data_IF_449758137172
#
_entry.id   IF_449758137172
#
_cell.length_a   1.000
_cell.length_b   1.000
_cell.length_c   1.000
_cell.angle_alpha   90.00
_cell.angle_beta   90.00
_cell.angle_gamma   90.00
#
_symmetry.space_group_name_H-M   'P 1'
#
loop_
_entity.id
_entity.type
_entity.pdbx_description
1 polymer ?
#
# COMPACT_ATOMS: atom_id res chain seq x y z
N UNK A 1 1.49 -6.67 -21.85
CA UNK A 1 1.86 -7.38 -20.06
C UNK A 1 2.67 -8.10 -20.68
N UNK A 2 3.65 -8.67 -20.19
CA UNK A 2 4.83 -9.94 -20.40
C UNK A 2 4.59 -10.34 -19.14
N UNK A 3 3.90 -11.87 -19.94
CA UNK A 3 3.78 -12.75 -18.25
C UNK A 3 3.99 -14.27 -18.50
N UNK A 4 4.92 -14.57 -18.06
CA UNK A 4 5.62 -15.60 -17.94
C UNK A 4 5.32 -16.54 -16.95
N UNK A 5 5.06 -18.41 -17.54
CA UNK A 5 4.36 -19.22 -16.75
C UNK A 5 6.12 -19.41 -15.35
N UNK A 6 4.96 -19.61 -14.09
CA UNK A 6 5.68 -20.00 -13.23
C UNK A 6 6.60 -18.73 -12.10
N UNK A 7 6.06 -17.33 -12.91
CA UNK A 7 5.92 -16.45 -11.70
C UNK A 7 5.12 -15.45 -10.80
N UNK A 8 5.07 -14.75 -10.13
CA UNK A 8 4.12 -14.39 -9.45
C UNK A 8 3.95 -12.52 -10.43
N UNK A 9 3.12 -12.33 -9.95
CA UNK A 9 2.68 -10.65 -10.84
C UNK A 9 2.02 -10.27 -9.76
N UNK A 10 2.08 -8.49 -9.79
CA UNK A 10 1.12 -7.52 -9.18
C UNK A 10 0.35 -7.29 -10.89
N UNK A 11 -1.03 -7.09 -10.59
CA UNK A 11 -1.46 -7.08 -11.68
C UNK A 11 -2.77 -5.92 -11.72
N UNK A 12 -2.58 -4.95 -12.26
CA UNK A 12 -3.41 -3.71 -11.78
C UNK A 12 -3.60 -2.80 -12.76
N UNK A 13 -5.14 -2.46 -13.15
CA UNK A 13 -5.62 -0.91 -13.96
C UNK A 13 -6.37 -0.20 -13.33
N UNK A 14 -6.79 1.08 -14.31
CA UNK A 14 -7.64 2.11 -13.59
C UNK A 14 -8.54 2.70 -14.30
N UNK A 15 -9.25 2.89 -13.96
CA UNK A 15 -10.70 3.99 -15.06
C UNK A 15 -9.69 4.78 -15.71
N UNK A 16 -9.93 5.80 -17.10
CA UNK A 16 -9.50 6.90 -17.55
C UNK A 16 -9.92 7.73 -16.75
N UNK A 17 -8.44 8.44 -17.32
CA UNK A 17 -8.93 10.02 -15.68
C UNK A 17 -9.36 9.71 -14.18
N UNK A 18 -8.75 8.30 -14.12
CA UNK A 18 -9.14 7.75 -12.55
C UNK A 18 -10.38 7.90 -12.13
N UNK A 19 -11.50 8.12 -13.11
CA UNK A 19 -13.01 7.84 -12.87
C UNK A 19 -13.17 6.31 -12.90
N UNK A 20 -14.53 6.84 -11.91
CA UNK A 20 -15.05 5.06 -11.06
C UNK A 20 -15.29 4.15 -12.51
N UNK A 21 -15.08 2.66 -12.33
CA UNK A 21 -15.10 1.82 -12.71
C UNK A 21 -16.43 0.67 -12.33
N UNK A 22 -16.57 0.45 -11.11
CA UNK A 22 -17.98 -0.14 -10.41
C UNK A 22 -18.60 1.06 -9.37
N UNK A 23 -19.38 1.32 -10.59
CA UNK A 23 -20.66 2.22 -9.99
C UNK A 23 -21.67 1.82 -9.00
N UNK A 24 -22.25 0.67 -9.28
CA UNK A 24 -22.89 -0.38 -8.20
C UNK A 24 -22.14 -1.49 -7.48
N UNK A 25 -22.67 -2.15 -6.66
CA UNK A 25 -21.94 -3.60 -5.91
C UNK A 25 -22.46 -4.64 -6.84
N UNK A 26 -23.82 -4.84 -8.08
CA UNK A 26 -23.48 -5.35 -8.83
C UNK A 26 -22.12 -5.86 -10.03
N UNK A 27 -21.86 -4.48 -10.49
CA UNK A 27 -20.61 -4.07 -11.15
C UNK A 27 -19.25 -5.22 -10.66
N UNK A 28 -19.04 -5.22 -9.13
CA UNK A 28 -18.16 -6.18 -8.37
C UNK A 28 -18.05 -7.05 -8.34
N UNK A 29 -19.41 -7.61 -8.27
CA UNK A 29 -19.84 -9.24 -8.35
C UNK A 29 -19.95 -9.78 -9.92
N UNK A 30 -20.13 -8.76 -11.06
CA UNK A 30 -19.92 -9.14 -12.19
C UNK A 30 -18.79 -9.17 -13.04
N UNK A 31 -17.40 -8.24 -12.36
CA UNK A 31 -16.53 -8.39 -12.41
C UNK A 31 -15.54 -9.88 -11.86
N UNK A 32 -15.73 -9.93 -10.23
CA UNK A 32 -15.24 -11.32 -9.90
C UNK A 32 -15.88 -12.72 -10.92
N UNK A 33 -17.12 -12.20 -11.04
CA UNK A 33 -17.32 -13.27 -11.93
C UNK A 33 -16.72 -13.95 -13.33
N UNK A 34 -16.03 -12.45 -13.81
CA UNK A 34 -15.26 -12.63 -15.47
C UNK A 34 -13.65 -13.57 -14.55
N UNK A 35 -13.51 -12.38 -13.32
CA UNK A 35 -12.37 -13.08 -13.24
C UNK A 35 -12.24 -14.71 -12.89
N UNK A 36 -12.76 -14.98 -12.33
CA UNK A 36 -13.00 -16.62 -11.97
C UNK A 36 -12.78 -17.22 -13.38
N UNK A 37 -13.70 -16.89 -14.19
CA UNK A 37 -14.24 -17.36 -15.66
C UNK A 37 -13.21 -17.24 -16.41
N UNK A 38 -12.07 -16.22 -16.77
CA UNK A 38 -11.57 -16.27 -17.60
C UNK A 38 -9.68 -15.55 -17.14
N UNK A 39 -9.71 -15.86 -15.97
CA UNK A 39 -8.28 -15.89 -15.06
C UNK A 39 -7.85 -17.01 -14.68
N UNK A 40 -9.00 -17.52 -13.89
CA UNK A 40 -8.58 -18.47 -13.19
C UNK A 40 -8.01 -19.87 -13.65
N UNK A 41 -8.68 -20.19 -15.49
CA UNK A 41 -7.92 -21.20 -16.07
C UNK A 41 -6.33 -21.22 -16.07
N UNK A 42 -5.82 -19.89 -15.85
CA UNK A 42 -4.42 -19.46 -16.58
C UNK A 42 -3.48 -18.77 -15.31
N UNK A 43 -4.41 -18.52 -14.07
CA UNK A 43 -3.18 -18.13 -12.97
C UNK A 43 -3.96 -18.45 -11.59
N UNK A 44 -3.69 -18.45 -10.54
CA UNK A 44 -3.87 -18.93 -9.08
C UNK A 44 -3.80 -17.45 -8.73
N UNK A 45 -4.99 -17.00 -8.04
CA UNK A 45 -4.99 -15.45 -7.37
C UNK A 45 -4.50 -15.96 -5.94
N UNK A 46 -3.77 -15.01 -5.29
CA UNK A 46 -3.04 -15.10 -4.71
C UNK A 46 -3.99 -14.06 -3.32
N UNK A 47 -3.98 -12.85 -3.43
CA UNK A 47 -4.54 -11.85 -3.41
C UNK A 47 -5.56 -10.68 -4.16
N UNK A 48 -6.58 -10.12 -4.10
CA UNK A 48 -7.28 -8.47 -4.88
C UNK A 48 -7.69 -8.00 -4.20
N UNK A 49 -7.82 -7.14 -4.79
CA UNK A 49 -8.87 -5.74 -3.85
C UNK A 49 -9.60 -5.26 -5.40
N UNK A 50 -10.62 -4.69 -5.59
CA UNK A 50 -11.43 -4.00 -6.50
C UNK A 50 -11.78 -2.72 -5.54
N UNK A 51 -11.05 -1.85 -6.22
CA UNK A 51 -11.54 -0.49 -5.60
C UNK A 51 -12.21 0.85 -6.90
N UNK A 52 -13.04 1.48 -6.26
CA UNK A 52 -13.72 1.90 -6.95
C UNK A 52 -13.85 2.44 -8.66
N UNK A 53 -12.52 3.12 -8.62
CA UNK A 53 -11.77 3.34 -9.74
C UNK A 53 -10.80 2.58 -10.52
N UNK A 54 -10.20 1.42 -9.85
CA UNK A 54 -9.11 0.18 -9.87
C UNK A 54 -8.80 -0.16 -9.60
N UNK A 55 -8.19 -1.51 -9.90
CA UNK A 55 -8.42 -2.74 -9.76
C UNK A 55 -6.74 -2.86 -9.15
N UNK A 56 -6.49 -4.14 -8.38
CA UNK A 56 -5.28 -4.27 -8.11
C UNK A 56 -5.60 -6.44 -7.99
N UNK A 57 -4.54 -6.84 -8.60
CA UNK A 57 -4.31 -8.86 -7.92
C UNK A 57 -2.95 -9.02 -8.24
N UNK A 58 -2.99 -10.09 -7.12
CA UNK A 58 -1.41 -10.39 -6.96
C UNK A 58 -1.64 -12.31 -7.44
N UNK A 59 -1.36 -12.18 -8.49
CA UNK A 59 -1.79 -13.79 -9.45
C UNK A 59 0.10 -14.41 -9.31
N UNK A 60 -0.30 -15.91 -9.60
CA UNK A 60 0.75 -16.58 -9.87
C UNK A 60 0.37 -17.47 -11.07
N UNK A 61 1.33 -16.99 -12.13
CA UNK A 61 0.97 -17.75 -13.90
C UNK A 61 0.95 -19.01 -13.44
N UNK A 62 0.50 -20.10 -13.35
CA UNK A 62 0.37 -21.50 -13.97
C UNK A 62 0.77 -22.14 -15.03
N UNK A 63 -0.19 -21.15 -15.96
CA UNK A 63 -0.11 -21.36 -17.53
C UNK A 63 0.00 -20.12 -18.63
N UNK A 64 0.72 -19.79 -19.54
CA UNK A 64 0.35 -18.85 -20.32
C UNK A 64 -0.77 -18.85 -21.24
N UNK A 65 -1.06 -19.82 -21.86
CA UNK A 65 -2.34 -19.91 -22.73
C UNK A 65 -3.13 -21.60 -22.08
N UNK A 66 -3.98 -21.33 -22.64
CA UNK A 66 -5.18 -22.34 -22.70
C UNK A 66 -6.30 -22.87 -24.01
N UNK A 67 -6.40 -24.13 -23.83
CA UNK A 67 -7.19 -24.48 -25.34
C UNK A 67 -8.78 -24.14 -24.52
N UNK A 68 -9.31 -23.71 -25.54
CA UNK A 68 -10.77 -23.73 -25.36
C UNK A 68 -11.55 -24.69 -26.98
N UNK A 69 -12.28 -25.49 -26.08
CA UNK A 69 -12.74 -26.41 -27.08
C UNK A 69 -14.14 -25.55 -27.51
N UNK A 70 -14.19 -25.23 -28.84
CA UNK A 70 -15.16 -24.39 -29.04
C UNK A 70 -16.43 -25.55 -29.81
N UNK A 71 -17.63 -24.92 -29.92
CA UNK A 71 -18.45 -26.18 -30.52
C UNK A 71 -18.15 -26.54 -32.22
N UNK A 72 -18.40 -27.31 -32.75
CA UNK A 72 -17.84 -28.30 -33.91
C UNK A 72 -16.25 -28.60 -33.88
N UNK A 73 -15.73 -28.71 -32.67
CA UNK A 73 -14.42 -29.60 -32.10
C UNK A 73 -13.18 -29.02 -32.37
N UNK A 74 -13.57 -27.64 -33.08
CA UNK A 74 -12.29 -26.66 -33.32
C UNK A 74 -11.44 -26.59 -32.11
N UNK A 75 -10.34 -26.74 -31.82
CA UNK A 75 -9.80 -26.02 -30.28
C UNK A 75 -8.84 -24.65 -30.59
N UNK A 76 -9.31 -23.87 -30.10
CA UNK A 76 -8.31 -22.29 -30.00
C UNK A 76 -7.73 -22.69 -28.82
N UNK A 77 -6.55 -21.75 -28.84
CA UNK A 77 -5.44 -21.71 -28.23
C UNK A 77 -5.85 -20.14 -27.51
N UNK A 78 -5.85 -19.66 -26.21
CA UNK A 78 -5.76 -18.31 -25.85
C UNK A 78 -4.65 -17.78 -25.10
N UNK A 79 -4.60 -16.85 -25.02
CA UNK A 79 -3.36 -16.17 -23.84
C UNK A 79 -4.08 -15.62 -22.79
N UNK A 80 -3.66 -15.68 -21.29
CA UNK A 80 -3.90 -14.99 -20.50
C UNK A 80 -3.86 -13.48 -20.92
N UNK A 81 -3.12 -12.61 -21.27
CA UNK A 81 -3.47 -11.30 -22.29
C UNK A 81 -4.72 -11.13 -22.62
N UNK A 82 -4.71 -12.01 -23.64
CA UNK A 82 -6.19 -12.07 -24.40
C UNK A 82 -7.26 -12.38 -23.21
N UNK A 83 -7.14 -12.90 -22.57
CA UNK A 83 -8.67 -12.98 -21.37
C UNK A 83 -8.70 -12.09 -20.69
N UNK A 84 -7.53 -11.46 -19.83
CA UNK A 84 -7.63 -10.05 -19.54
C UNK A 84 -8.46 -9.41 -20.53
N UNK A 85 -7.74 -8.93 -21.60
CA UNK A 85 -8.54 -8.07 -22.55
C UNK A 85 -9.84 -8.36 -23.03
N UNK A 86 -10.23 -9.47 -22.90
CA UNK A 86 -11.83 -9.91 -23.14
C UNK A 86 -12.36 -9.67 -21.84
N UNK A 87 -11.89 -9.74 -20.02
CA UNK A 87 -12.99 -9.74 -19.41
C UNK A 87 -13.05 -8.04 -19.27
N UNK A 88 -11.87 -7.52 -19.72
CA UNK A 88 -11.77 -5.81 -19.42
C UNK A 88 -13.00 -5.19 -20.45
N UNK A 89 -12.90 -5.47 -21.63
CA UNK A 89 -13.90 -5.35 -22.91
C UNK A 89 -14.77 -5.87 -22.57
N UNK A 90 -15.77 -6.79 -22.20
CA UNK A 90 -17.13 -7.51 -21.88
C UNK A 90 -17.51 -6.41 -20.64
N UNK A 91 -16.63 -6.43 -19.45
CA UNK A 91 -16.91 -5.44 -18.53
C UNK A 91 -17.49 -4.03 -19.01
N UNK A 92 -16.67 -3.63 -19.97
CA UNK A 92 -16.65 -1.93 -19.98
C UNK A 92 -18.12 -1.78 -21.13
N UNK A 93 -17.91 -2.97 -21.68
CA UNK A 93 -19.19 -3.00 -22.69
C UNK A 93 -20.51 -3.18 -21.94
N UNK A 94 -20.80 -3.79 -20.70
CA UNK A 94 -21.53 -4.02 -19.66
C UNK A 94 -22.10 -2.13 -19.50
N UNK A 95 -20.97 -2.29 -18.31
CA UNK A 95 -21.16 -0.74 -17.71
C UNK A 95 -21.31 0.51 -18.62
N UNK A 96 -21.24 0.49 -20.17
CA UNK A 96 -21.72 1.48 -21.09
C UNK A 96 -22.74 1.26 -21.15
N UNK A 97 -23.36 0.02 -21.22
CA UNK A 97 -24.83 -0.22 -21.38
C UNK A 97 -25.75 0.27 -20.10
N UNK A 98 -25.33 0.03 -19.38
CA UNK A 98 -25.86 0.13 -18.13
C UNK A 98 -25.43 1.63 -17.30
N UNK A 99 -25.10 2.26 -18.05
CA UNK A 99 -24.53 3.81 -17.33
C UNK A 99 -24.97 4.85 -18.74
N UNK A 100 -25.31 4.35 -19.94
CA UNK A 100 -25.52 5.12 -20.83
C UNK A 100 -24.25 5.74 -21.40
N UNK A 101 -23.35 5.35 -21.24
CA UNK A 101 -21.66 5.71 -21.32
C UNK A 101 -20.90 5.10 -22.67
N UNK A 102 -20.18 6.17 -23.24
CA UNK A 102 -19.57 5.86 -24.14
C UNK A 102 -18.05 6.52 -24.12
N UNK A 103 -16.49 5.98 -24.81
CA UNK A 103 -15.67 5.88 -24.89
C UNK A 103 -14.84 4.77 -24.32
N UNK A 104 -13.68 5.18 -23.57
CA UNK A 104 -12.76 3.75 -22.72
C UNK A 104 -12.98 3.81 -21.08
N UNK A 105 -13.47 2.81 -20.51
CA UNK A 105 -14.05 2.74 -19.22
C UNK A 105 -12.22 2.72 -18.54
N UNK A 106 -11.29 1.79 -19.05
CA UNK A 106 -10.17 1.47 -17.83
C UNK A 106 -8.75 2.23 -19.11
N UNK A 107 -7.75 2.35 -18.40
CA UNK A 107 -6.48 3.06 -19.67
C UNK A 107 -6.33 1.97 -20.28
N UNK A 108 -5.97 2.51 -21.18
CA UNK A 108 -5.60 1.73 -22.68
C UNK A 108 -4.67 0.42 -22.23
N UNK A 109 -3.67 1.04 -21.34
CA UNK A 109 -2.87 -0.42 -20.68
C UNK A 109 -2.87 -1.08 -19.68
N UNK A 110 -3.20 -2.34 -19.53
CA UNK A 110 -2.94 -3.16 -18.12
C UNK A 110 -1.87 -3.16 -17.46
N UNK A 111 -1.09 -2.78 -16.69
CA UNK A 111 0.13 -3.01 -16.35
C UNK A 111 0.47 -4.52 -15.32
N UNK A 112 1.38 -4.76 -15.35
CA UNK A 112 2.09 -6.30 -14.36
C UNK A 112 3.14 -5.64 -14.43
N UNK A 113 3.91 -5.96 -12.89
CA UNK A 113 4.91 -6.23 -12.42
C UNK A 113 5.52 -7.26 -11.48
N UNK A 114 6.33 -8.08 -11.69
CA UNK A 114 7.01 -9.44 -11.52
C UNK A 114 7.52 -9.46 -10.18
N UNK A 115 7.03 -10.27 -9.45
CA UNK A 115 7.46 -10.54 -7.89
C UNK A 115 8.42 -11.42 -7.95
N UNK A 116 9.50 -11.41 -8.15
CA UNK A 116 11.01 -11.96 -7.83
C UNK A 116 11.90 -11.44 -6.95
N UNK A 117 12.34 -12.18 -6.39
CA UNK A 117 13.03 -12.39 -5.01
C UNK A 117 14.72 -12.09 -5.49
N UNK A 118 14.75 -11.84 -6.74
CA UNK A 118 16.18 -12.36 -7.12
C UNK A 118 16.53 -10.78 -7.90
N UNK A 119 15.98 -9.72 -8.07
CA UNK A 119 16.34 -8.42 -8.14
C UNK A 119 17.16 -7.86 -7.11
N UNK A 120 18.78 -7.94 -7.35
CA UNK A 120 19.48 -6.68 -6.69
C UNK A 120 18.91 -5.27 -7.30
N UNK A 121 17.80 -5.22 -6.54
CA UNK A 121 17.45 -3.51 -6.91
C UNK A 121 17.84 -2.84 -5.19
N UNK A 122 18.39 -1.53 -5.06
CA UNK A 122 18.32 -1.20 -3.59
C UNK A 122 17.17 -1.18 -3.34
N UNK A 123 16.64 -1.48 -1.73
CA UNK A 123 15.81 -1.46 -0.74
C UNK A 123 14.68 -0.57 -1.04
N UNK A 124 14.62 0.22 -2.23
CA UNK A 124 13.83 1.32 -2.30
C UNK A 124 13.15 1.09 -3.72
N UNK A 125 11.68 2.01 -4.24
CA UNK A 125 11.12 1.94 -5.03
C UNK A 125 10.64 0.31 -6.17
N UNK A 126 9.30 0.07 -5.25
CA UNK A 126 7.75 -0.08 -5.88
C UNK A 126 7.31 1.23 -6.14
N UNK A 127 7.99 1.72 -7.64
CA UNK A 127 6.75 2.34 -8.14
C UNK A 127 5.49 1.53 -9.02
N UNK A 128 4.40 1.44 -7.43
CA UNK A 128 3.22 1.08 -8.39
C UNK A 128 3.08 2.01 -9.29
N UNK A 129 2.18 1.57 -10.49
CA UNK A 129 2.90 2.90 -11.34
C UNK A 129 1.33 3.67 -11.82
N UNK A 130 1.12 3.75 -10.51
CA UNK A 130 0.03 4.88 -9.87
C UNK A 130 0.55 5.82 -8.58
N UNK A 131 1.83 5.88 -8.39
CA UNK A 131 2.35 6.72 -7.27
C UNK A 131 2.41 6.12 -5.87
N UNK A 132 2.48 4.77 -5.82
CA UNK A 132 2.67 4.48 -4.17
C UNK A 132 4.07 3.59 -4.05
N UNK A 133 4.66 3.92 -3.24
CA UNK A 133 6.07 3.54 -2.79
C UNK A 133 5.47 2.08 -1.88
N UNK A 134 5.98 1.35 -2.71
CA UNK A 134 6.19 -0.45 -1.48
C UNK A 134 7.28 -0.64 -0.91
N UNK A 135 7.17 -0.08 0.24
CA UNK A 135 8.82 -0.57 1.22
C UNK A 135 8.90 -2.19 1.69
N UNK A 136 9.70 -3.19 1.41
CA UNK A 136 9.87 -4.60 2.14
C UNK A 136 10.57 -4.19 3.31
N UNK A 137 9.54 -4.50 4.39
CA UNK A 137 10.36 -4.98 5.53
C UNK A 137 11.51 -5.61 5.98
N UNK A 138 12.16 -5.84 7.01
CA UNK A 138 13.48 -7.13 6.75
C UNK A 138 12.93 -8.08 7.31
N UNK A 139 13.06 -9.17 6.37
CA UNK A 139 12.60 -10.58 6.83
C UNK A 139 11.17 -11.15 6.30
N UNK A 140 10.58 -10.22 5.41
CA UNK A 140 9.19 -10.49 4.64
C UNK A 140 9.48 -10.75 3.35
N UNK A 141 9.67 -11.08 2.73
CA UNK A 141 9.47 -11.75 1.30
C UNK A 141 8.67 -10.57 0.40
N UNK A 142 9.43 -10.46 -1.22
CA UNK A 142 8.66 -9.39 -1.44
C UNK A 142 7.16 -9.42 -2.01
N UNK A 143 6.77 -11.16 -2.06
CA UNK A 143 5.05 -11.69 -2.48
C UNK A 143 4.25 -11.01 -1.49
N UNK A 144 4.63 -11.29 0.40
CA UNK A 144 4.18 -11.32 1.29
C UNK A 144 3.96 -9.73 1.17
N UNK A 145 4.75 -8.45 1.25
CA UNK A 145 4.86 -7.45 1.15
C UNK A 145 3.46 -6.83 0.48
N UNK A 146 3.56 -7.29 -1.12
CA UNK A 146 2.64 -6.67 -2.25
C UNK A 146 1.36 -7.16 -1.73
N UNK A 147 0.65 -8.87 -1.04
CA UNK A 147 0.08 -8.82 -0.66
C UNK A 147 -0.95 -7.89 0.47
N UNK A 148 0.17 -7.31 1.17
CA UNK A 148 -0.28 -6.52 2.44
C UNK A 148 -0.63 -5.47 1.67
N UNK A 149 0.12 -4.82 0.79
CA UNK A 149 -0.24 -3.39 0.03
C UNK A 149 -1.67 -3.78 -0.22
N UNK A 150 -1.89 -4.43 -1.29
CA UNK A 150 -3.40 -4.90 -1.72
C UNK A 150 -4.57 -4.99 -1.18
N UNK A 151 -4.30 -5.56 -0.07
CA UNK A 151 -5.34 -5.64 1.42
C UNK A 151 -5.71 -4.21 1.71
N UNK A 152 -4.66 -3.43 1.98
CA UNK A 152 -5.00 -1.77 3.01
C UNK A 152 -5.00 -0.77 1.52
N UNK A 153 -4.81 -1.10 0.28
CA UNK A 153 -5.69 -0.12 -0.71
C UNK A 153 -7.15 0.37 -0.30
N UNK A 154 -7.97 -0.33 0.50
CA UNK A 154 -9.36 0.75 0.92
C UNK A 154 -8.92 1.17 2.04
N UNK A 155 -7.86 0.96 2.60
CA UNK A 155 -7.40 2.06 4.11
C UNK A 155 -6.75 3.06 3.58
N UNK A 156 -6.02 3.14 2.74
CA UNK A 156 -5.35 3.94 2.27
C UNK A 156 -5.63 4.96 1.26
N UNK A 157 -6.93 4.59 0.72
CA UNK A 157 -7.68 5.75 0.08
C UNK A 157 -8.91 6.34 1.01
N UNK A 158 -9.05 5.81 2.26
CA UNK A 158 -9.91 6.75 3.43
C UNK A 158 -10.95 5.77 2.80
N UNK A 159 -11.36 4.78 2.36
CA UNK A 159 -12.96 4.32 1.49
C UNK A 159 -13.21 3.32 3.08
N UNK A 160 -12.64 3.19 4.17
CA UNK A 160 -12.65 1.81 5.30
C UNK A 160 -11.88 2.78 6.37
N UNK A 161 -11.82 2.34 7.65
CA UNK A 161 -11.27 2.22 8.46
C UNK A 161 -10.02 1.03 8.86
N UNK A 162 -10.38 -0.10 8.72
CA UNK A 162 -10.01 -0.98 8.75
C UNK A 162 -10.08 -1.79 7.65
N UNK A 163 -9.38 -2.77 6.61
CA UNK A 163 -9.04 -3.75 5.48
C UNK A 163 -10.24 -4.56 5.58
N UNK A 164 -11.06 -4.97 6.49
CA UNK A 164 -12.10 -6.29 6.58
C UNK A 164 -13.54 -5.34 6.34
N UNK A 165 -13.54 -4.13 6.40
CA UNK A 165 -14.65 -3.42 6.51
C UNK A 165 -15.36 -3.59 4.69
N UNK A 166 -13.91 -3.48 3.96
CA UNK A 166 -14.10 -3.50 2.56
C UNK A 166 -14.73 -4.53 1.87
N UNK A 167 -15.42 -4.69 2.06
CA UNK A 167 -16.57 -5.89 0.44
C UNK A 167 -15.36 -6.70 -0.38
N UNK A 168 -14.98 -5.85 -1.38
CA UNK A 168 -14.79 -6.17 -2.21
C UNK A 168 -12.65 -6.18 -2.14
N UNK A 169 -12.45 -6.63 -1.01
CA UNK A 169 -11.35 -7.22 -1.36
C UNK A 169 -11.16 -8.56 -0.82
N UNK A 170 -9.95 -9.93 -1.34
CA UNK A 170 -9.56 -10.75 -0.09
C UNK A 170 -9.79 -10.88 0.80
N UNK A 171 -8.89 -9.62 1.96
CA UNK A 171 -8.61 -9.65 2.72
C UNK A 171 -9.95 -10.30 4.37
N UNK A 172 -10.94 -9.94 4.01
CA UNK A 172 -11.67 -11.05 4.51
C UNK A 172 -11.51 -12.63 4.66
N UNK A 173 -11.43 -13.06 3.61
CA UNK A 173 -10.57 -15.04 3.13
C UNK A 173 -9.40 -15.04 3.98
N UNK A 174 -9.03 -13.92 4.23
CA UNK A 174 -7.15 -13.89 4.72
C UNK A 174 -7.59 -14.31 6.13
N UNK A 175 -8.58 -13.29 6.82
CA UNK A 175 -8.63 -13.74 8.50
C UNK A 175 -9.91 -14.10 8.58
N UNK A 176 -10.14 -14.95 7.54
CA UNK A 176 -11.08 -16.24 7.78
C UNK A 176 -12.87 -16.28 7.76
N UNK A 177 -12.72 -14.37 7.41
CA UNK A 177 -14.20 -14.12 8.32
C UNK A 177 -15.02 -14.69 6.59
N UNK A 178 -14.34 -14.33 5.72
CA UNK A 178 -15.40 -15.07 4.31
C UNK A 178 -14.33 -16.89 3.75
N UNK A 179 -15.15 -17.06 3.62
CA UNK A 179 -14.41 -18.65 2.50
C UNK A 179 -14.87 -18.45 0.88
N UNK A 180 -14.14 -17.31 0.40
CA UNK A 180 -14.18 -17.23 -1.12
C UNK A 180 -13.56 -18.56 -1.83
N UNK A 181 -13.96 -18.43 -2.84
CA UNK A 181 -13.43 -19.97 -3.90
C UNK A 181 -12.57 -19.06 -4.52
N UNK A 182 -11.78 -17.98 -4.76
CA UNK A 182 -10.88 -17.35 -5.88
C UNK A 182 -9.41 -17.51 -5.22
N UNK A 183 -9.39 -17.61 -3.89
CA UNK A 183 -8.19 -17.49 -3.65
C UNK A 183 -7.30 -19.36 -3.73
N UNK A 184 -6.05 -19.27 -3.77
CA UNK A 184 -5.48 -20.61 -4.11
C UNK A 184 -4.66 -20.54 -2.70
N UNK A 185 -5.43 -20.60 -1.32
CA UNK A 185 -5.21 -21.34 -0.19
C UNK A 185 -3.95 -22.33 -0.08
N UNK A 186 -3.77 -23.55 -0.74
CA UNK A 186 -2.72 -24.30 -0.80
C UNK A 186 -1.53 -23.59 -1.04
N UNK A 187 -1.68 -22.46 -2.40
CA UNK A 187 -0.73 -22.08 -2.72
C UNK A 187 -0.05 -20.59 -1.69
N UNK A 188 -0.96 -20.32 -0.67
CA UNK A 188 -0.17 -19.71 -0.28
C UNK A 188 0.24 -20.17 1.24
N UNK A 189 -0.13 -21.18 1.71
CA UNK A 189 0.57 -21.82 2.55
C UNK A 189 1.41 -22.40 2.24
N UNK A 190 2.20 -22.39 0.75
CA UNK A 190 3.44 -23.26 0.27
C UNK A 190 4.37 -22.13 0.38
N UNK A 191 3.77 -21.11 0.34
CA UNK A 191 5.06 -20.18 0.25
C UNK A 191 5.04 -19.41 1.29
N UNK A 192 4.61 -19.81 2.71
CA UNK A 192 4.81 -19.82 3.62
C UNK A 192 4.08 -18.43 4.06
N UNK A 193 3.03 -17.81 3.79
CA UNK A 193 2.05 -17.07 3.91
C UNK A 193 1.78 -16.86 5.20
N UNK A 194 1.58 -16.93 6.32
CA UNK A 194 0.97 -17.08 7.96
C UNK A 194 -0.11 -15.88 7.56
N UNK A 195 -1.50 -16.41 8.03
CA UNK A 195 -2.62 -15.88 8.17
C UNK A 195 -2.97 -15.80 10.08
N UNK A 196 -2.75 -14.79 10.27
CA UNK A 196 -3.25 -14.57 12.00
C UNK A 196 -5.13 -14.63 11.49
N UNK A 197 -5.57 -15.47 11.88
CA UNK A 197 -7.25 -15.75 12.07
C UNK A 197 -6.46 -14.69 13.39
N UNK A 198 -7.46 -14.24 13.74
CA UNK A 198 -8.09 -13.85 15.33
C UNK A 198 -7.64 -14.90 16.02
N UNK A 199 -7.26 -16.09 16.55
CA UNK A 199 -7.37 -16.77 17.73
C UNK A 199 -7.65 -15.84 18.72
N UNK A 200 -9.38 -15.51 19.17
CA UNK A 200 -9.58 -15.46 20.41
C UNK A 200 -9.07 -16.87 21.29
N UNK A 201 -8.20 -17.12 21.80
CA UNK A 201 -8.35 -18.24 22.46
C UNK A 201 -6.88 -17.86 23.45
N UNK A 202 -7.34 -17.79 24.52
CA UNK A 202 -6.06 -17.78 25.50
C UNK A 202 -4.69 -18.74 25.63
N UNK A 203 -3.89 -18.20 25.34
CA UNK A 203 -2.35 -19.18 25.89
C UNK A 203 -1.86 -18.05 26.84
N UNK A 204 -1.71 -17.70 28.10
CA UNK A 204 -1.29 -17.36 28.61
C UNK A 204 0.10 -18.08 28.93
N UNK A 205 1.18 -17.84 28.30
CA UNK A 205 2.50 -17.61 27.98
C UNK A 205 3.54 -16.83 28.87
N UNK A 206 3.44 -16.40 30.02
CA UNK A 206 4.24 -15.46 31.00
C UNK A 206 5.77 -14.97 30.10
N UNK A 207 5.53 -13.79 29.07
CA UNK A 207 6.88 -12.94 29.21
C UNK A 207 6.32 -11.46 29.23
N UNK A 208 6.34 -11.48 30.33
CA UNK A 208 6.37 -9.84 30.79
C UNK A 208 5.84 -8.66 30.15
N UNK A 209 4.47 -8.10 30.37
CA UNK A 209 4.07 -7.17 29.44
C UNK A 209 4.67 -6.24 28.63
N UNK A 210 4.83 -6.45 27.41
CA UNK A 210 5.63 -5.04 26.46
C UNK A 210 4.02 -4.11 26.44
N UNK A 211 3.78 -2.99 27.03
CA UNK A 211 2.88 -1.78 26.53
C UNK A 211 3.92 -1.57 25.54
N UNK A 212 2.66 -1.55 24.55
CA UNK A 212 3.20 -0.39 23.19
C UNK A 212 2.63 1.11 23.07
N UNK A 213 4.01 1.78 22.95
CA UNK A 213 3.97 3.03 23.15
C UNK A 213 2.77 4.21 21.60
N UNK A 214 2.58 4.95 21.80
CA UNK A 214 1.61 5.59 20.76
C UNK A 214 3.09 6.75 20.23
N UNK A 215 3.07 7.56 19.15
CA UNK A 215 4.28 8.59 19.49
C UNK A 215 3.37 9.19 18.16
N UNK A 216 3.32 10.51 18.09
CA UNK A 216 3.37 11.42 16.80
C UNK A 216 4.56 12.13 16.63
N UNK A 217 5.40 12.18 15.34
CA UNK A 217 6.85 12.65 15.22
C UNK A 217 6.60 13.67 14.28
N UNK A 218 6.77 14.73 14.17
CA UNK A 218 7.13 16.19 13.30
C UNK A 218 8.05 15.50 11.98
N UNK A 219 7.54 15.89 11.05
CA UNK A 219 8.79 15.84 9.64
C UNK A 219 8.92 17.07 8.88
N UNK A 220 10.26 17.43 9.00
CA UNK A 220 10.72 18.62 8.48
C UNK A 220 12.45 18.79 7.59
N UNK A 221 11.59 19.20 5.86
CA UNK A 221 12.77 18.77 5.47
C UNK A 221 13.02 20.22 4.44
N UNK A 222 13.74 20.80 3.89
CA UNK A 222 13.86 22.13 2.69
C UNK A 222 15.34 21.83 1.86
N UNK A 223 16.24 20.63 2.40
CA UNK A 223 17.26 20.52 1.16
C UNK A 223 16.30 18.62 0.73
N UNK A 224 16.40 18.29 -0.76
CA UNK A 224 15.51 17.33 -1.57
C UNK A 224 14.56 16.46 -0.61
N UNK A 225 13.55 17.87 -0.36
CA UNK A 225 12.60 17.39 1.03
C UNK A 225 11.73 16.04 0.19
N UNK A 226 11.51 15.86 -0.86
CA UNK A 226 10.88 14.78 -0.97
C UNK A 226 11.34 13.34 -1.27
N UNK A 227 12.78 13.60 -1.41
CA UNK A 227 13.68 12.40 -1.67
C UNK A 227 13.80 11.90 -0.36
N UNK A 228 14.27 12.91 0.76
CA UNK A 228 14.38 12.80 2.10
C UNK A 228 13.45 12.46 3.35
N UNK A 229 12.39 13.05 3.08
CA UNK A 229 10.66 12.42 3.58
C UNK A 229 10.93 10.80 2.80
N UNK A 230 10.83 10.50 1.82
CA UNK A 230 10.47 9.20 1.37
C UNK A 230 11.68 8.48 1.99
N UNK A 231 13.32 8.75 2.50
CA UNK A 231 13.73 8.00 2.51
C UNK A 231 13.58 7.85 3.86
N UNK A 232 13.37 8.67 4.60
CA UNK A 232 13.10 8.99 6.28
C UNK A 232 11.85 7.64 6.50
N UNK A 233 10.74 7.86 5.78
CA UNK A 233 9.35 6.86 6.06
C UNK A 233 10.05 5.50 5.97
N UNK A 234 10.75 5.33 5.10
CA UNK A 234 11.37 4.06 4.82
C UNK A 234 12.09 3.43 6.10
N UNK A 235 13.12 4.20 6.48
CA UNK A 235 14.19 3.59 7.36
C UNK A 235 13.43 3.54 8.96
N UNK A 236 12.21 4.39 8.66
CA UNK A 236 11.70 4.97 10.10
C UNK A 236 10.55 3.53 10.05
N UNK A 237 10.19 2.73 9.15
CA UNK A 237 8.85 1.83 9.28
C UNK A 237 9.35 0.84 8.99
N UNK A 238 11.13 0.13 9.31
CA UNK A 238 11.69 -0.76 9.22
C UNK A 238 11.82 -0.75 10.85
N UNK A 239 11.84 0.09 11.88
CA UNK A 239 12.19 0.33 13.22
C UNK A 239 10.82 0.16 13.79
N UNK A 240 9.53 0.78 13.46
CA UNK A 240 8.71 0.81 14.32
C UNK A 240 6.91 0.50 13.15
N UNK A 241 6.21 0.64 13.75
CA UNK A 241 4.80 0.42 13.41
C UNK A 241 4.26 2.19 12.69
N UNK A 242 4.46 2.38 11.25
CA UNK A 242 3.82 2.86 10.67
C UNK A 242 2.38 3.40 10.57
N UNK A 243 1.41 4.33 11.99
CA UNK A 243 -0.14 3.74 11.89
C UNK A 243 -0.80 5.05 10.30
N UNK A 244 -0.17 5.98 10.58
CA UNK A 244 -0.66 7.34 9.59
C UNK A 244 0.14 8.60 9.11
N UNK A 245 0.26 8.86 8.30
CA UNK A 245 1.28 10.20 7.89
C UNK A 245 0.07 11.10 7.30
N UNK A 246 0.68 12.30 7.47
CA UNK A 246 -0.66 13.57 6.99
C UNK A 246 0.02 13.90 5.56
N UNK A 247 -0.68 14.89 5.19
CA UNK A 247 -0.42 15.54 3.78
C UNK A 247 0.78 16.46 3.67
N UNK A 248 1.87 16.28 3.19
CA UNK A 248 2.92 17.03 3.81
C UNK A 248 2.54 18.83 3.04
N UNK A 249 3.07 19.71 3.94
CA UNK A 249 2.73 21.05 3.87
C UNK A 249 3.85 22.23 3.65
N UNK A 250 3.95 22.65 2.15
CA UNK A 250 5.07 24.08 2.50
C UNK A 250 4.29 24.91 3.36
N UNK A 251 5.74 25.26 4.04
CA UNK A 251 5.77 26.42 4.34
C UNK A 251 6.82 27.39 4.45
N UNK A 252 7.03 28.84 5.12
CA UNK A 252 8.21 29.58 4.61
C UNK A 252 9.16 28.80 5.96
N UNK A 253 10.59 29.05 5.53
CA UNK A 253 11.38 29.14 6.58
C UNK A 253 10.98 30.38 7.65
N UNK A 254 11.48 30.15 9.16
CA UNK A 254 11.12 30.66 10.04
C UNK A 254 12.38 31.34 10.74
N UNK A 255 12.98 32.13 10.52
CA UNK A 255 14.30 33.33 11.22
C UNK A 255 15.37 33.00 9.62
N UNK A 256 16.20 32.48 9.43
CA UNK A 256 16.46 33.18 8.05
C UNK A 256 15.87 33.28 6.46
N UNK A 257 15.50 34.09 6.07
CA UNK A 257 14.67 34.45 4.77
C UNK A 257 15.15 33.59 3.54
N UNK A 258 16.48 33.66 3.59
CA UNK A 258 17.26 33.27 1.97
C UNK A 258 17.43 32.16 2.41
N UNK A 259 16.98 31.08 2.19
CA UNK A 259 16.84 29.55 1.99
C UNK A 259 15.27 28.85 1.38
N UNK A 260 15.26 27.59 1.10
CA UNK A 260 14.43 26.98 0.21
C UNK A 260 13.00 26.95 1.43
N UNK A 261 12.14 26.93 1.21
CA UNK A 261 11.13 26.86 1.35
C UNK A 261 11.11 25.09 2.39
N UNK A 262 10.10 24.81 3.51
CA UNK A 262 10.38 24.15 4.44
C UNK A 262 8.88 22.90 3.84
N UNK A 263 9.27 21.39 3.62
CA UNK A 263 7.87 20.50 3.60
C UNK A 263 7.92 20.25 5.37
N UNK A 264 7.23 20.11 5.36
CA UNK A 264 6.34 19.72 6.72
C UNK A 264 5.00 19.07 6.63
N UNK A 265 5.14 17.82 7.35
CA UNK A 265 3.97 17.02 8.67
C UNK A 265 4.50 15.97 9.40
N UNK A 266 3.57 15.22 9.47
CA UNK A 266 3.69 14.29 10.41
C UNK A 266 3.39 13.04 10.33
N UNK A 267 4.17 12.05 11.17
CA UNK A 267 3.95 10.62 11.15
C UNK A 267 3.40 10.09 12.58
N UNK A 268 2.47 9.28 12.34
CA UNK A 268 1.85 8.57 13.94
C UNK A 268 2.30 6.85 13.94
N UNK A 269 2.95 6.99 15.08
CA UNK A 269 3.45 5.47 15.04
C UNK A 269 3.11 4.66 16.10
N UNK A 270 3.30 3.24 15.65
CA UNK A 270 3.09 2.47 17.25
C UNK A 270 4.63 2.00 17.52
N UNK A 271 4.76 1.56 18.74
CA UNK A 271 6.78 1.36 18.88
C UNK A 271 6.32 0.73 20.59
N UNK A 272 7.30 -0.70 20.73
CA UNK A 272 7.46 -1.20 21.81
C UNK A 272 8.79 -0.40 22.42
N UNK A 273 9.73 0.30 21.78
CA UNK A 273 10.62 1.26 22.18
C UNK A 273 10.02 2.52 23.35
N UNK A 274 11.39 2.64 24.36
CA UNK A 274 11.13 3.58 25.14
C UNK A 274 10.64 5.28 23.96
N UNK A 275 10.83 6.52 25.35
CA UNK A 275 10.42 7.54 24.03
C UNK A 275 12.06 7.62 24.03
N UNK A 276 12.90 7.85 25.24
CA UNK A 276 14.57 7.98 24.92
C UNK A 276 15.56 7.11 23.77
N UNK A 277 14.74 5.69 23.57
CA UNK A 277 15.21 4.87 22.58
C UNK A 277 14.48 5.13 21.00
N UNK A 278 13.50 5.95 21.48
CA UNK A 278 12.39 6.39 19.67
C UNK A 278 13.67 7.76 19.37
N UNK A 279 13.80 8.50 20.65
CA UNK A 279 14.59 10.05 19.85
C UNK A 279 16.32 9.41 20.01
N UNK A 280 16.69 8.81 19.94
CA UNK A 280 18.15 7.93 19.50
C UNK A 280 17.93 7.48 18.40
N UNK A 281 16.92 6.81 17.87
CA UNK A 281 15.99 6.09 16.00
C UNK A 281 16.18 7.41 15.31
N UNK A 282 15.74 8.35 15.57
CA UNK A 282 15.44 9.42 14.85
C UNK A 282 16.65 10.58 14.57
N UNK A 283 16.96 10.45 15.94
CA UNK A 283 18.72 11.37 15.55
C UNK A 283 19.46 10.75 14.61
N UNK A 284 19.94 9.19 14.71
CA UNK A 284 20.09 7.91 13.43
C UNK A 284 20.10 8.47 12.16
N UNK A 285 18.36 8.67 11.89
CA UNK A 285 17.88 8.47 10.82
C UNK A 285 18.58 10.01 10.09
N UNK A 286 18.33 11.07 11.00
CA UNK A 286 18.55 12.36 10.45
C UNK A 286 20.20 12.61 10.41
N UNK A 287 20.78 11.76 10.76
CA UNK A 287 22.33 11.33 10.61
C UNK A 287 22.83 10.48 9.56
N UNK A 288 21.61 9.65 9.11
CA UNK A 288 21.90 8.78 7.76
C UNK A 288 21.47 9.28 6.57
N UNK A 289 20.61 10.65 6.54
CA UNK A 289 19.90 11.68 5.71
C UNK A 289 20.91 12.66 5.48
N UNK A 290 21.80 12.81 6.71
CA UNK A 290 23.33 13.64 6.42
C UNK A 290 22.96 15.28 7.15
N UNK A 291 22.00 14.83 7.89
CA UNK A 291 21.66 16.11 8.75
C UNK A 291 23.19 16.81 9.43
N UNK A 292 23.36 18.00 8.69
CA UNK A 292 24.60 18.90 9.56
C UNK A 292 24.47 19.56 10.76
N UNK A 293 24.54 19.17 11.62
CA UNK A 293 24.68 19.71 12.77
C UNK A 293 25.47 21.13 13.63
N UNK A 294 26.51 21.25 12.65
CA UNK A 294 27.30 22.25 12.68
C UNK A 294 27.01 23.77 11.67
N UNK A 295 25.89 23.57 11.24
CA UNK A 295 25.26 24.65 10.69
C UNK A 295 23.97 25.56 11.70
N UNK A 296 23.73 26.99 11.25
CA UNK A 296 22.96 27.61 12.18
C UNK A 296 21.67 27.15 12.55
N UNK A 297 20.85 27.22 13.94
CA UNK A 297 20.12 26.69 14.08
C UNK A 297 18.98 26.91 13.41
N UNK A 298 18.34 27.50 12.56
CA UNK A 298 17.43 27.85 11.47
C UNK A 298 17.86 27.89 10.33
N UNK A 299 19.24 27.12 10.00
CA UNK A 299 19.44 27.04 8.54
C UNK A 299 18.66 26.04 7.96
N UNK A 300 19.19 25.67 6.73
CA UNK A 300 18.93 24.10 6.08
C UNK A 300 19.19 22.74 6.45
N UNK A 301 18.23 22.22 5.99
CA UNK A 301 18.38 20.42 6.96
C UNK A 301 17.97 19.72 6.11
N UNK A 302 18.49 18.24 5.30
CA UNK A 302 18.03 17.33 5.19
C UNK A 302 16.73 16.95 5.62
N UNK A 303 17.03 16.46 6.78
CA UNK A 303 15.63 16.17 7.76
C UNK A 303 15.59 16.75 8.97
N UNK A 304 14.89 16.72 9.81
CA UNK A 304 14.42 17.39 11.40
C UNK A 304 13.08 16.50 11.64
N UNK A 305 13.14 15.72 13.09
CA UNK A 305 12.40 14.56 13.20
C UNK A 305 12.02 15.05 15.23
N UNK A 306 11.57 15.71 15.34
CA UNK A 306 10.71 15.59 16.91
C UNK A 306 9.54 14.82 17.23
N UNK A 307 9.89 14.25 18.67
CA UNK A 307 8.44 14.08 19.24
C UNK A 307 8.18 14.50 19.82
N UNK A 308 6.59 15.11 19.32
CA UNK A 308 5.17 15.85 19.77
C UNK A 308 4.19 15.59 20.25
N UNK A 309 3.97 14.16 20.33
CA UNK A 309 3.10 13.31 21.25
C UNK A 309 3.55 12.38 21.82
N UNK A 310 3.96 12.11 22.96
CA UNK A 310 3.69 10.53 23.28
C UNK A 310 2.74 9.90 24.18
N UNK A 311 1.97 9.08 23.84
CA UNK A 311 0.89 8.47 24.62
C UNK A 311 -0.19 9.49 24.90
N UNK A 312 -0.13 10.24 24.04
CA UNK A 312 -1.71 10.84 24.00
C UNK A 312 -1.31 12.00 24.90
N UNK A 313 -0.04 12.73 25.26
CA UNK A 313 0.38 13.50 26.20
C UNK A 313 1.50 14.18 25.08
N UNK A 314 1.11 16.05 24.96
CA UNK A 314 2.06 16.93 24.08
C UNK A 314 3.07 16.89 25.09
N UNK A 315 4.29 16.75 24.19
CA UNK A 315 5.99 16.49 24.61
C UNK A 315 6.22 17.52 24.15
N UNK A 316 6.26 18.08 23.05
CA UNK A 316 6.56 19.22 22.38
C UNK A 316 5.87 20.43 22.19
N UNK A 317 6.59 21.59 23.18
CA UNK A 317 5.64 23.08 22.92
C UNK A 317 5.86 23.69 21.45
N UNK A 318 6.62 22.99 20.25
CA UNK A 318 6.39 23.67 19.08
C UNK A 318 4.44 23.22 18.78
N UNK A 319 4.07 22.27 18.99
CA UNK A 319 2.41 22.16 18.86
C UNK A 319 1.75 23.20 18.94
N UNK A 320 2.17 24.14 19.93
CA UNK A 320 1.66 25.14 20.59
C UNK A 320 1.34 26.45 19.64
N UNK A 321 2.96 26.53 19.11
CA UNK A 321 3.09 27.63 18.54
C UNK A 321 3.27 27.27 16.82
N UNK A 322 2.72 26.33 16.33
CA UNK A 322 3.08 26.34 14.93
C UNK A 322 1.76 25.43 14.12
N UNK A 323 1.07 26.31 13.61
CA UNK A 323 0.06 26.31 12.88
C UNK A 323 -0.20 24.95 12.17
N UNK A 324 0.87 24.78 11.22
CA UNK A 324 0.96 23.54 10.42
C UNK A 324 0.93 22.02 11.03
N UNK A 325 1.54 22.26 12.22
CA UNK A 325 1.57 21.17 13.21
C UNK A 325 0.25 20.43 13.96
N UNK A 326 -0.92 21.18 14.12
CA UNK A 326 -2.06 20.87 15.02
C UNK A 326 -2.50 20.46 13.36
N UNK A 327 -2.43 21.65 12.57
CA UNK A 327 -3.47 21.07 11.29
C UNK A 327 -3.02 19.52 10.64
N UNK A 328 -1.87 19.19 10.89
CA UNK A 328 -1.37 17.79 10.52
C UNK A 328 -1.77 17.07 11.38
N UNK A 329 -1.70 17.10 12.77
CA UNK A 329 -2.06 15.95 14.03
C UNK A 329 -3.76 16.08 13.87
N UNK A 330 -4.67 17.31 13.16
CA UNK A 330 -6.28 17.03 13.39
C UNK A 330 -6.58 15.75 11.92
N UNK A 331 -5.68 15.75 11.04
CA UNK A 331 -5.83 14.84 9.66
C UNK A 331 -5.05 13.90 10.08
N UNK A 332 -4.38 13.68 10.90
CA UNK A 332 -4.28 12.01 11.28
C UNK A 332 -5.16 11.80 12.74
N UNK A 333 -6.10 12.21 13.13
CA UNK A 333 -7.33 11.90 14.05
C UNK A 333 -6.93 12.50 15.36
N UNK A 334 -6.39 13.03 15.28
CA UNK A 334 -5.89 13.73 16.82
C UNK A 334 -4.65 12.49 17.47
N UNK A 335 -4.32 13.14 18.48
CA UNK A 335 -3.15 12.42 19.42
C UNK A 335 -3.87 11.90 20.73
#
# INVERSE_FOLDING_TARGET
MDLTAGYYYHVFNRGNNSNKIFFTRDNYLFFLRKMNELISPYASFLSWCLMPNHFHWVIYIRRESHTLTQSEGMTKQRTINQSIGILLRSYTRAIQKQQNLSGSLFQKHTKSKALIDEIEIEPSYWDSAFGTIINIPEGKNYLETCIEYVHQNPVYSGLVNNADEWEFSSFRDYIGLRKGKLIDYDLLRKENIIFHAQEKSHTLTQSEGMTTNTSIISIGSNIDAEINISKMLEILGNEVEIIKVSSMLKTKPIGIENQPDFTNGVVKISTSRSKKDLKSLLKAIENQLGRNRKGPKFGPRTMDLDIVVWNGKIVDEDYYTRDFLRQSIDEIGGY
#
